data_IF_677024138762
#
_entry.id   IF_677024138762
#
_cell.length_a   1.000
_cell.length_b   1.000
_cell.length_c   1.000
_cell.angle_alpha   90.00
_cell.angle_beta   90.00
_cell.angle_gamma   90.00
#
_symmetry.space_group_name_H-M   'P 1'
#
loop_
_entity.id
_entity.type
_entity.pdbx_description
1 polymer ?
#
# COMPACT_ATOMS: atom_id res chain seq x y z
N UNK A 1 54.47 -24.46 -37.67
CA UNK A 1 54.29 -23.46 -38.30
C UNK A 1 53.56 -22.63 -38.21
N UNK A 2 53.79 -21.60 -37.41
CA UNK A 2 52.72 -20.42 -37.19
C UNK A 2 52.11 -19.89 -37.93
N UNK A 3 50.77 -19.31 -37.84
CA UNK A 3 50.00 -18.31 -38.37
C UNK A 3 50.10 -17.14 -37.49
N UNK A 4 50.71 -15.62 -38.17
CA UNK A 4 50.08 -14.64 -37.10
C UNK A 4 48.75 -14.15 -37.37
N UNK A 5 48.41 -13.99 -36.43
CA UNK A 5 46.95 -12.38 -36.22
C UNK A 5 47.42 -11.12 -35.79
N UNK A 6 47.17 -10.33 -37.20
CA UNK A 6 47.65 -8.85 -36.91
C UNK A 6 46.39 -8.39 -36.28
N UNK A 7 46.71 -7.35 -35.32
CA UNK A 7 45.73 -6.61 -34.26
C UNK A 7 45.45 -5.75 -35.20
N UNK A 8 43.89 -5.14 -34.97
CA UNK A 8 42.87 -3.89 -35.27
C UNK A 8 42.89 -3.47 -33.46
N UNK A 9 42.68 -1.86 -34.33
CA UNK A 9 42.68 -1.02 -32.91
C UNK A 9 41.54 -1.02 -31.98
N UNK A 10 42.17 -0.68 -30.66
CA UNK A 10 40.78 -1.03 -29.62
C UNK A 10 39.82 -0.06 -29.79
N UNK A 11 38.58 -0.64 -29.31
CA UNK A 11 37.29 0.50 -29.08
C UNK A 11 37.45 0.96 -27.70
N UNK A 12 36.50 1.71 -27.33
CA UNK A 12 37.30 2.11 -26.22
C UNK A 12 36.23 1.76 -25.28
N UNK A 13 36.61 1.90 -23.97
CA UNK A 13 35.51 1.07 -22.86
C UNK A 13 34.69 2.54 -21.99
N UNK A 14 33.27 1.80 -22.87
CA UNK A 14 32.43 2.75 -21.79
C UNK A 14 31.99 2.20 -20.57
N UNK A 15 32.17 3.23 -19.58
CA UNK A 15 32.09 2.93 -18.25
C UNK A 15 30.55 2.46 -17.54
N UNK A 16 30.33 1.59 -17.76
CA UNK A 16 28.62 1.31 -16.46
C UNK A 16 29.61 1.04 -15.49
N UNK A 17 29.20 2.11 -14.67
CA UNK A 17 29.45 2.10 -12.81
C UNK A 17 28.63 0.58 -12.51
N UNK A 18 29.43 -0.05 -12.00
CA UNK A 18 28.74 -1.24 -11.38
C UNK A 18 27.53 -0.79 -10.26
N UNK A 19 26.97 -1.42 -10.54
CA UNK A 19 25.54 -1.64 -9.52
C UNK A 19 25.90 -2.43 -8.53
N UNK A 20 26.20 -2.18 -7.19
CA UNK A 20 25.94 -3.38 -5.95
C UNK A 20 24.58 -3.26 -5.71
N UNK A 21 24.35 -4.59 -5.81
CA UNK A 21 23.29 -5.06 -5.59
C UNK A 21 22.80 -5.05 -3.81
N UNK A 22 22.13 -4.23 -3.29
CA UNK A 22 22.21 -4.37 -1.81
C UNK A 22 21.56 -5.64 -1.64
N UNK A 23 21.94 -6.66 -0.17
CA UNK A 23 21.17 -7.61 -0.20
C UNK A 23 19.62 -7.65 0.21
N UNK A 24 18.75 -8.58 -0.08
CA UNK A 24 17.59 -8.94 0.18
C UNK A 24 17.07 -9.26 1.32
N UNK A 25 16.70 -9.02 2.59
CA UNK A 25 16.22 -9.58 3.49
C UNK A 25 15.10 -10.32 2.97
N UNK A 26 14.97 -11.73 3.40
CA UNK A 26 14.08 -12.64 2.96
C UNK A 26 12.75 -11.99 4.27
N UNK A 27 11.40 -11.15 4.16
CA UNK A 27 10.66 -10.75 4.29
C UNK A 27 9.37 -12.66 4.30
N UNK A 28 9.41 -13.33 5.61
CA UNK A 28 8.65 -14.07 5.99
C UNK A 28 7.61 -13.71 6.54
N UNK A 29 6.47 -12.33 5.51
CA UNK A 29 5.23 -12.61 5.28
C UNK A 29 4.85 -12.73 4.24
N UNK A 30 4.14 -13.22 3.34
CA UNK A 30 3.69 -12.76 1.78
C UNK A 30 3.49 -11.55 1.89
N UNK A 31 4.51 -10.48 1.27
CA UNK A 31 3.86 -9.00 1.45
C UNK A 31 3.39 -9.03 -0.46
N UNK A 32 2.03 -9.24 0.14
CA UNK A 32 0.96 -9.04 -1.00
C UNK A 32 1.86 -7.48 -2.51
N UNK A 33 1.58 -7.74 -3.35
CA UNK A 33 1.72 -7.16 -4.37
C UNK A 33 0.61 -5.82 -4.71
N UNK A 34 0.96 -4.60 -3.76
CA UNK A 34 -0.40 -3.68 -3.84
C UNK A 34 -0.87 -3.40 -4.94
N UNK A 35 -0.54 -3.62 -5.99
CA UNK A 35 -1.26 -3.56 -7.59
C UNK A 35 -2.57 -5.03 -7.83
N UNK A 36 -1.69 -5.92 -7.20
CA UNK A 36 -2.01 -7.13 -7.37
C UNK A 36 -3.37 -7.88 -6.57
N UNK A 37 -3.46 -6.60 -5.01
CA UNK A 37 -4.21 -7.19 -4.37
C UNK A 37 -5.77 -7.19 -4.47
N UNK A 38 -6.54 -7.90 -4.37
CA UNK A 38 -7.64 -8.02 -4.26
C UNK A 38 -8.41 -6.64 -2.73
N UNK A 39 -8.31 -7.14 -1.87
CA UNK A 39 -8.46 -6.20 -0.68
C UNK A 39 -6.88 -5.47 -0.44
N UNK A 40 -7.50 -4.18 0.14
CA UNK A 40 -6.50 -3.17 0.23
C UNK A 40 -7.00 -2.35 1.25
N UNK A 41 -6.06 -2.68 2.42
CA UNK A 41 -6.46 -1.53 3.88
C UNK A 41 -5.15 -0.50 3.40
N UNK A 42 -5.72 0.66 4.03
CA UNK A 42 -4.94 2.42 3.55
C UNK A 42 -5.09 2.85 4.46
N UNK A 43 -4.21 3.54 4.64
CA UNK A 43 -3.39 4.21 6.22
C UNK A 43 -3.58 5.88 5.70
N UNK A 44 -4.25 6.70 6.19
CA UNK A 44 -4.12 8.38 6.14
C UNK A 44 -3.02 8.76 7.30
N UNK A 45 -3.27 10.17 6.73
CA UNK A 45 -2.51 11.08 7.77
C UNK A 45 -3.10 11.42 9.07
N UNK A 46 -4.57 10.45 9.85
CA UNK A 46 -5.56 10.14 10.05
C UNK A 46 -4.95 8.94 11.70
N UNK A 47 -4.18 8.39 10.77
CA UNK A 47 -3.50 6.81 11.72
C UNK A 47 -2.16 7.26 12.70
N UNK A 48 -2.20 8.39 12.44
CA UNK A 48 -0.96 9.44 13.85
C UNK A 48 0.50 9.07 13.82
N UNK A 49 1.07 7.97 13.25
CA UNK A 49 2.34 7.54 13.36
C UNK A 49 2.09 6.14 12.62
N UNK A 50 3.88 5.76 12.42
CA UNK A 50 4.00 4.47 11.87
C UNK A 50 3.33 3.60 12.85
N UNK A 51 3.14 3.33 14.40
CA UNK A 51 2.38 2.63 15.17
C UNK A 51 0.74 2.48 14.76
N UNK A 52 0.21 3.29 14.50
CA UNK A 52 -0.69 3.69 14.05
C UNK A 52 -1.55 3.02 12.61
N UNK A 53 -0.35 2.24 11.96
CA UNK A 53 -0.63 1.10 11.02
C UNK A 53 -0.99 -0.52 12.07
N UNK A 54 -0.42 -0.73 12.81
CA UNK A 54 -0.24 -2.02 13.55
C UNK A 54 -1.31 -2.78 13.16
N UNK A 55 -2.61 -1.79 13.34
CA UNK A 55 -4.12 -2.76 13.49
C UNK A 55 -4.81 -2.22 12.12
N UNK A 56 -4.26 -1.94 11.28
CA UNK A 56 -4.39 -1.82 9.41
C UNK A 56 -3.55 -3.08 8.87
N UNK A 57 -2.28 -3.53 9.54
CA UNK A 57 -2.01 -4.65 9.50
C UNK A 57 -2.74 -5.73 9.38
N UNK A 58 -3.54 -5.50 10.95
CA UNK A 58 -3.77 -6.75 11.38
C UNK A 58 -4.80 -6.74 10.56
N UNK A 59 -5.57 -5.93 10.32
CA UNK A 59 -7.03 -5.87 9.60
C UNK A 59 -6.68 -6.52 7.79
N UNK A 60 -5.56 -6.44 7.46
CA UNK A 60 -5.12 -6.89 6.11
C UNK A 60 -4.84 -7.79 6.34
N UNK A 61 -4.39 -8.84 7.11
CA UNK A 61 -3.95 -9.93 7.31
C UNK A 61 -4.80 -10.77 7.76
N UNK A 62 -5.89 -10.58 8.39
CA UNK A 62 -7.16 -11.09 8.49
C UNK A 62 -7.95 -11.26 7.50
N UNK A 63 -8.26 -10.56 6.65
CA UNK A 63 -8.78 -10.46 5.69
C UNK A 63 -8.06 -10.82 4.04
N UNK A 64 -6.66 -11.59 4.27
CA UNK A 64 -5.67 -11.89 3.18
C UNK A 64 -5.48 -10.42 2.28
N UNK A 65 -5.62 -9.55 2.69
CA UNK A 65 -5.14 -8.71 1.77
C UNK A 65 -3.94 -7.58 1.59
N UNK A 66 -3.90 -6.47 1.22
CA UNK A 66 -2.38 -6.07 1.66
C UNK A 66 -2.52 -4.58 2.33
N UNK A 67 -1.44 -3.96 2.54
CA UNK A 67 -1.26 -2.64 3.54
C UNK A 67 -1.23 -1.59 2.48
N UNK A 68 -2.09 -0.36 2.07
CA UNK A 68 -1.26 0.82 1.09
C UNK A 68 -1.33 2.06 2.30
N UNK A 69 -0.85 3.13 2.08
CA UNK A 69 -1.09 4.55 2.62
C UNK A 69 -1.78 5.65 1.81
N UNK A 70 -1.92 6.65 2.12
CA UNK A 70 -1.82 7.75 1.09
C UNK A 70 -0.10 8.48 1.09
N UNK A 71 0.17 9.37 0.14
CA UNK A 71 1.34 10.40 0.38
C UNK A 71 1.69 11.13 1.71
N UNK A 72 0.64 11.04 2.48
CA UNK A 72 0.89 12.35 3.41
C UNK A 72 1.21 11.71 4.55
N UNK A 73 1.14 9.98 5.02
CA UNK A 73 1.51 9.02 5.50
C UNK A 73 3.07 8.31 4.94
N UNK A 74 3.15 8.64 3.46
CA UNK A 74 4.60 8.31 3.29
C UNK A 74 5.65 9.32 3.18
N UNK A 75 5.14 10.22 3.28
CA UNK A 75 6.27 11.76 3.46
C UNK A 75 6.67 11.99 5.17
N UNK A 76 5.33 11.48 5.87
CA UNK A 76 5.89 11.41 7.31
C UNK A 76 6.64 10.45 7.40
N UNK A 77 7.38 9.31 6.64
CA UNK A 77 8.34 8.33 7.28
C UNK A 77 7.22 7.12 7.97
N UNK A 78 6.12 7.11 7.73
CA UNK A 78 5.32 6.14 8.62
C UNK A 78 4.96 4.69 7.56
N UNK A 79 5.64 4.82 6.84
CA UNK A 79 4.97 3.77 5.62
C UNK A 79 6.11 3.76 4.80
N UNK A 80 6.50 3.04 4.21
CA UNK A 80 7.79 2.72 2.65
C UNK A 80 7.04 3.74 1.61
N UNK A 81 7.83 4.41 0.55
CA UNK A 81 6.86 4.92 -0.57
C UNK A 81 6.40 4.22 -1.40
N UNK A 82 7.00 2.62 -1.65
CA UNK A 82 6.81 1.82 -2.22
C UNK A 82 4.88 1.57 -2.64
N UNK A 83 4.27 1.82 -1.10
CA UNK A 83 3.34 1.60 -0.43
C UNK A 83 2.09 1.95 -0.41
N UNK A 84 3.21 3.40 -1.46
CA UNK A 84 2.03 5.26 -1.64
C UNK A 84 0.99 4.66 -2.68
N UNK A 85 0.08 5.21 -2.44
CA UNK A 85 -1.48 5.25 -3.46
C UNK A 85 -1.86 6.52 -3.74
N UNK A 86 -1.98 7.08 -5.51
CA UNK A 86 -2.31 8.20 -5.73
C UNK A 86 -1.64 8.19 -6.52
N UNK A 87 -2.10 9.20 -7.03
CA UNK A 87 -1.83 10.08 -8.36
C UNK A 87 0.57 10.15 -9.14
N UNK A 88 0.82 10.26 -7.79
CA UNK A 88 2.28 10.01 -7.99
C UNK A 88 2.68 8.74 -7.03
N UNK A 89 1.90 7.81 -6.52
CA UNK A 89 2.09 6.42 -6.39
C UNK A 89 1.70 5.52 -7.10
N UNK A 90 1.28 4.12 -6.24
CA UNK A 90 0.31 3.25 -6.83
C UNK A 90 -0.78 3.96 -7.35
N UNK A 91 -1.29 2.88 -8.95
CA UNK A 91 -2.50 3.18 -9.00
C UNK A 91 -3.02 1.70 -8.59
N UNK A 92 -4.04 1.31 -8.12
CA UNK A 92 -4.59 0.36 -7.78
C UNK A 92 -6.39 0.10 -8.03
N UNK A 93 -6.82 -1.47 -8.41
CA UNK A 93 -7.72 -1.88 -8.75
C UNK A 93 -8.33 -3.05 -7.76
N UNK A 94 -8.63 -3.01 -6.20
CA UNK A 94 -9.12 -3.94 -5.56
C UNK A 94 -10.41 -3.85 -5.86
N UNK A 95 -10.90 -5.46 -5.39
CA UNK A 95 -12.45 -5.92 -5.35
C UNK A 95 -12.88 -4.98 -4.32
N UNK A 96 -12.20 -4.66 -2.98
CA UNK A 96 -12.44 -3.87 -1.93
C UNK A 96 -11.17 -3.19 -1.29
N UNK A 97 -11.89 -1.61 -1.18
CA UNK A 97 -10.59 -0.42 -0.64
C UNK A 97 -10.75 -0.37 0.75
N UNK A 98 -10.70 -0.17 2.08
CA UNK A 98 -10.58 -0.07 3.30
C UNK A 98 -10.08 1.43 3.32
N UNK A 99 -10.44 2.52 3.44
CA UNK A 99 -9.57 4.04 3.83
C UNK A 99 -9.83 4.13 5.40
N UNK A 100 -8.83 4.04 6.35
CA UNK A 100 -8.74 4.58 7.33
C UNK A 100 -7.87 5.92 7.35
N UNK A 101 -8.73 7.05 8.34
CA UNK A 101 -8.05 8.23 8.02
C UNK A 101 -7.53 8.85 7.27
N UNK A 102 -7.79 8.50 6.18
CA UNK A 102 -7.78 9.30 5.08
C UNK A 102 -8.73 10.12 4.37
N UNK A 103 -8.04 11.66 4.12
CA UNK A 103 -8.82 12.69 3.28
C UNK A 103 -9.55 12.61 2.75
N UNK A 104 -9.12 11.92 1.21
CA UNK A 104 -9.96 11.49 0.21
C UNK A 104 -9.35 12.79 -1.29
N UNK A 105 -8.10 13.62 -0.64
CA UNK A 105 -7.59 14.92 -1.90
C UNK A 105 -7.74 13.66 -3.19
N UNK A 106 -8.17 14.67 -4.42
CA UNK A 106 -7.74 14.16 -5.62
C UNK A 106 -6.68 13.61 -5.49
N UNK A 107 -5.14 13.82 -5.29
CA UNK A 107 -4.21 13.18 -6.31
C UNK A 107 -4.24 11.80 -5.32
N UNK A 108 -4.82 11.38 -3.86
CA UNK A 108 -5.51 9.77 -3.46
C UNK A 108 -6.17 8.90 -4.64
N UNK A 109 -7.23 10.07 -4.94
CA UNK A 109 -8.45 9.83 -5.43
C UNK A 109 -7.94 8.68 -6.67
N UNK A 110 -7.34 9.17 -7.38
CA UNK A 110 -6.55 9.06 -9.05
C UNK A 110 -5.86 7.73 -8.81
N UNK A 111 -5.64 7.27 -7.69
CA UNK A 111 -5.07 6.12 -7.43
C UNK A 111 -6.05 4.77 -6.98
N UNK A 112 -6.89 5.24 -6.78
CA UNK A 112 -7.90 4.13 -5.91
C UNK A 112 -9.17 4.30 -6.32
N UNK A 113 -9.81 5.29 -7.42
CA UNK A 113 -10.95 5.27 -7.87
C UNK A 113 -11.50 4.43 -8.54
N UNK A 114 -10.75 3.07 -8.94
CA UNK A 114 -10.49 2.28 -9.56
C UNK A 114 -11.30 0.47 -8.56
N UNK A 115 -11.80 1.18 -7.31
CA UNK A 115 -11.62 -0.03 -6.34
C UNK A 115 -13.45 -0.18 -6.89
N UNK A 116 -13.91 -1.81 -6.76
CA UNK A 116 -15.22 -1.72 -6.45
C UNK A 116 -16.14 -1.30 -5.65
N UNK A 117 -15.60 -1.81 -4.67
CA UNK A 117 -15.89 -0.86 -3.22
C UNK A 117 -15.07 -0.54 -2.98
N UNK A 118 -15.19 0.26 -1.77
CA UNK A 118 -14.89 1.83 -1.21
C UNK A 118 -15.62 1.79 0.23
N UNK A 119 -14.23 1.50 0.97
CA UNK A 119 -15.22 1.79 2.62
C UNK A 119 -14.42 2.89 3.31
N UNK A 120 -14.46 3.99 3.86
CA UNK A 120 -13.88 5.16 4.65
C UNK A 120 -14.39 4.73 6.18
N UNK A 121 -12.95 5.34 6.41
CA UNK A 121 -13.20 5.37 8.35
C UNK A 121 -12.53 6.66 8.51
N UNK A 122 -13.22 7.30 9.17
CA UNK A 122 -12.91 9.10 9.56
C UNK A 122 -13.83 9.96 10.64
N UNK A 123 -12.59 10.37 11.69
CA UNK A 123 -13.40 11.10 13.25
C UNK A 123 -13.96 12.52 12.17
N UNK A 124 -13.42 12.94 10.71
CA UNK A 124 -14.34 13.89 10.66
C UNK A 124 -15.65 13.70 9.24
N UNK A 125 -16.56 13.95 10.06
CA UNK A 125 -17.74 14.04 9.28
C UNK A 125 -17.91 14.73 7.40
N UNK A 126 -16.83 15.45 7.20
CA UNK A 126 -17.10 16.24 6.00
C UNK A 126 -15.69 16.35 5.74
N UNK A 127 -14.57 14.79 5.78
CA UNK A 127 -13.89 14.36 5.07
C UNK A 127 -14.35 14.08 3.41
N UNK A 128 -13.83 14.42 2.18
CA UNK A 128 -13.92 14.17 0.59
C UNK A 128 -14.22 13.17 0.11
N UNK A 129 -13.17 12.26 0.89
CA UNK A 129 -13.50 10.95 1.05
C UNK A 129 -15.09 10.13 0.84
N UNK A 130 -15.75 10.93 2.14
CA UNK A 130 -17.44 10.37 1.96
C UNK A 130 -18.06 10.55 0.58
N UNK A 131 -17.32 11.41 -0.11
CA UNK A 131 -18.19 12.09 -1.43
C UNK A 131 -18.11 11.08 -2.59
N UNK A 132 -17.54 9.79 -2.03
CA UNK A 132 -17.16 8.56 -3.16
C UNK A 132 -16.63 7.72 -2.67
N UNK A 133 -17.05 7.51 -1.22
CA UNK A 133 -17.30 5.88 0.13
C UNK A 133 -18.27 5.29 -0.63
N UNK A 134 -18.71 3.83 -1.00
CA UNK A 134 -19.63 3.49 -0.79
C UNK A 134 -20.05 3.18 0.74
N UNK A 135 -19.56 3.05 1.48
CA UNK A 135 -20.01 2.92 3.10
C UNK A 135 -19.00 3.64 3.81
N UNK A 136 -19.72 5.05 4.45
CA UNK A 136 -18.67 6.15 5.25
C UNK A 136 -19.03 5.41 7.01
N UNK A 137 -18.37 5.83 6.97
CA UNK A 137 -18.14 5.26 8.95
C UNK A 137 -17.43 6.49 9.82
N UNK A 138 -18.34 7.31 10.18
CA UNK A 138 -17.96 8.41 10.78
C UNK A 138 -17.35 7.74 12.08
N UNK A 139 -16.07 8.37 12.97
CA UNK A 139 -15.91 7.51 14.09
C UNK A 139 -14.20 7.41 14.20
N UNK A 140 -14.15 7.23 16.00
CA UNK A 140 -12.41 6.51 15.56
C UNK A 140 -12.29 5.16 15.05
N UNK A 141 -10.88 5.56 14.29
CA UNK A 141 -10.09 4.53 13.89
C UNK A 141 -9.91 3.36 14.24
N UNK A 142 -9.20 4.28 15.80
CA UNK A 142 -8.36 3.06 16.73
C UNK A 142 -9.58 2.43 17.15
N UNK A 143 -10.89 2.63 17.47
CA UNK A 143 -11.41 1.96 18.04
C UNK A 143 -12.75 0.78 17.02
N UNK A 144 -12.45 1.30 15.54
CA UNK A 144 -13.40 0.53 14.71
C UNK A 144 -12.58 -0.58 14.09
N UNK A 145 -11.35 -0.36 14.03
CA UNK A 145 -10.82 -1.05 12.82
C UNK A 145 -10.46 -2.49 13.70
N UNK A 146 -10.13 -2.18 14.96
CA UNK A 146 -9.50 -3.87 16.03
C UNK A 146 -11.04 -4.30 15.90
N UNK A 147 -12.12 -3.33 16.34
CA UNK A 147 -13.53 -4.31 16.66
C UNK A 147 -13.91 -4.61 15.58
N UNK A 148 -13.84 -3.93 14.15
CA UNK A 148 -14.02 -4.55 12.57
C UNK A 148 -12.86 -6.76 12.55
N UNK A 149 -11.80 -6.29 12.97
CA UNK A 149 -11.03 -7.09 13.17
C UNK A 149 -11.26 -8.75 13.61
N UNK A 150 -11.78 -8.13 15.20
CA UNK A 150 -12.29 -9.00 16.09
C UNK A 150 -13.38 -9.84 15.00
N UNK A 151 -14.46 -9.17 14.74
CA UNK A 151 -15.80 -9.49 13.89
C UNK A 151 -15.78 -10.14 13.05
N UNK A 152 -14.46 -10.23 12.11
CA UNK A 152 -14.73 -10.96 10.95
C UNK A 152 -13.92 -12.34 11.72
N UNK A 153 -12.68 -11.93 12.17
CA UNK A 153 -12.34 -13.59 13.05
C UNK A 153 -13.40 -14.34 13.29
N UNK A 154 -14.58 -13.38 13.93
CA UNK A 154 -15.36 -14.36 14.73
C UNK A 154 -16.46 -15.01 13.90
N UNK A 155 -16.80 -14.44 12.96
CA UNK A 155 -17.29 -14.77 11.28
C UNK A 155 -17.09 -15.97 10.65
N UNK A 156 -15.37 -15.76 10.49
CA UNK A 156 -14.51 -16.84 9.47
C UNK A 156 -14.51 -18.37 10.73
N UNK A 157 -14.21 -17.75 12.16
CA UNK A 157 -14.55 -18.99 12.87
C UNK A 157 -15.58 -19.63 12.90
N UNK A 158 -16.60 -19.09 12.89
CA UNK A 158 -18.04 -19.72 12.56
C UNK A 158 -18.52 -20.41 11.34
N UNK A 159 -17.66 -20.95 10.24
CA UNK A 159 -17.89 -20.85 9.41
C UNK A 159 -17.27 -22.28 8.84
N UNK A 160 -17.08 -23.20 9.73
CA UNK A 160 -16.24 -24.59 10.11
C UNK A 160 -16.82 -25.61 10.35
#
# INVERSE_FOLDING_TARGET
>A
GSAQVSQAPAAEESAFSKVIVAESHPADAKVVNLEEATIIVAGGRGVGGEDGFGPLRELASVLGGAVGASRAAADAGWIPYQLQIGQTGKVVKPALYIGAGISGAIQHRVGMQSAEHVVAINKDPDAPIGEFADLFVVGDLFQIIPALSAEIRRRKGSVG
#
